data_IF_625534253015
#
_entry.id   IF_625534253015
#
_cell.length_a   1.000
_cell.length_b   1.000
_cell.length_c   1.000
_cell.angle_alpha   90.00
_cell.angle_beta   90.00
_cell.angle_gamma   90.00
#
_symmetry.space_group_name_H-M   'P 1'
#
loop_
_entity.id
_entity.type
_entity.pdbx_description
1 polymer ?
#
# COMPACT_ATOMS: atom_id res chain seq x y z
N UNK A 1 69.51 -12.66 -17.34
CA UNK A 1 68.70 -11.51 -17.71
C UNK A 1 66.71 -11.57 -17.75
N UNK A 2 66.22 -10.91 -17.53
CA UNK A 2 65.29 -10.70 -15.93
C UNK A 2 63.63 -10.65 -17.05
N UNK A 3 62.62 -11.40 -16.42
CA UNK A 3 61.34 -11.23 -16.02
C UNK A 3 60.30 -12.04 -17.50
N UNK A 4 59.24 -12.60 -17.08
CA UNK A 4 58.50 -12.67 -15.51
C UNK A 4 57.23 -13.41 -15.59
N UNK A 5 56.56 -13.95 -14.59
CA UNK A 5 55.01 -14.25 -14.35
C UNK A 5 54.03 -15.23 -15.11
N UNK A 6 53.84 -16.39 -14.16
CA UNK A 6 52.62 -16.73 -13.98
C UNK A 6 51.33 -16.13 -14.23
N UNK A 7 50.36 -16.73 -14.98
CA UNK A 7 49.20 -17.11 -14.76
C UNK A 7 48.15 -18.18 -15.16
N UNK A 8 48.23 -19.53 -14.61
CA UNK A 8 47.29 -20.30 -14.97
C UNK A 8 45.53 -20.25 -14.96
N UNK A 9 45.18 -20.25 -15.49
CA UNK A 9 43.43 -20.41 -15.60
C UNK A 9 42.98 -21.53 -15.65
N UNK A 10 42.37 -22.30 -14.59
CA UNK A 10 41.44 -23.34 -14.72
C UNK A 10 39.92 -22.86 -14.20
N UNK A 11 39.20 -23.55 -15.44
CA UNK A 11 37.69 -23.30 -15.00
C UNK A 11 36.62 -25.05 -14.14
N UNK A 12 36.23 -25.01 -13.71
CA UNK A 12 35.53 -25.71 -13.27
C UNK A 12 34.41 -25.83 -12.67
N UNK A 13 33.52 -26.81 -13.31
CA UNK A 13 31.75 -26.59 -13.38
C UNK A 13 31.52 -27.12 -12.02
N UNK A 14 30.20 -26.69 -12.06
CA UNK A 14 29.27 -27.46 -10.62
C UNK A 14 28.76 -28.80 -10.70
N UNK A 15 28.28 -28.94 -9.72
CA UNK A 15 27.68 -30.07 -9.26
C UNK A 15 26.03 -29.50 -8.74
N UNK A 16 24.91 -30.15 -8.59
CA UNK A 16 24.55 -31.42 -8.48
C UNK A 16 23.67 -31.87 -7.51
N UNK A 17 22.32 -31.76 -7.46
CA UNK A 17 21.32 -31.92 -6.07
C UNK A 17 21.23 -33.05 -5.74
N UNK A 18 21.75 -32.61 -4.35
CA UNK A 18 21.00 -34.28 -3.21
C UNK A 18 21.00 -33.28 -1.89
N UNK A 19 19.74 -33.33 -1.06
CA UNK A 19 19.48 -32.80 -0.03
C UNK A 19 20.09 -33.06 1.60
N UNK A 20 20.13 -32.55 2.59
CA UNK A 20 19.69 -32.77 3.46
C UNK A 20 20.22 -31.64 4.82
N UNK A 21 19.29 -31.38 5.61
CA UNK A 21 19.19 -30.74 6.64
C UNK A 21 19.97 -30.39 7.20
N UNK A 22 20.25 -28.74 7.64
CA UNK A 22 21.53 -28.39 8.11
C UNK A 22 20.89 -27.02 9.32
N UNK A 23 21.62 -27.81 10.43
CA UNK A 23 20.87 -26.75 11.43
C UNK A 23 21.60 -25.31 11.70
N UNK A 24 21.23 -24.28 12.43
CA UNK A 24 21.30 -23.08 12.50
C UNK A 24 22.84 -22.89 13.23
N UNK A 25 23.60 -22.19 12.69
CA UNK A 25 24.86 -21.80 12.80
C UNK A 25 25.03 -20.23 12.92
N UNK A 26 25.02 -19.78 13.73
CA UNK A 26 25.15 -18.30 14.06
C UNK A 26 26.89 -17.96 14.26
N UNK A 27 27.29 -17.40 12.91
CA UNK A 27 28.73 -16.53 12.83
C UNK A 27 28.96 -15.61 13.61
N UNK A 28 29.23 -15.56 15.12
CA UNK A 28 30.44 -14.34 15.51
C UNK A 28 31.66 -14.04 14.51
N UNK A 29 31.53 -12.62 14.22
CA UNK A 29 32.44 -12.33 13.29
C UNK A 29 32.78 -10.43 13.73
N UNK A 30 33.56 -9.94 13.94
CA UNK A 30 34.25 -8.64 13.50
C UNK A 30 35.95 -8.64 13.84
N UNK A 31 36.68 -8.55 12.88
CA UNK A 31 36.38 -7.13 12.57
C UNK A 31 37.23 -7.26 10.96
N UNK A 32 36.76 -6.26 9.72
CA UNK A 32 36.93 -5.70 8.57
C UNK A 32 36.23 -5.01 7.91
N UNK A 33 36.81 -3.89 7.72
CA UNK A 33 35.91 -2.30 7.22
C UNK A 33 36.33 -2.50 6.02
N UNK A 34 35.45 -2.75 4.99
CA UNK A 34 35.24 -1.79 3.71
C UNK A 34 34.81 -0.96 3.37
N UNK A 35 35.52 0.48 2.92
CA UNK A 35 35.08 1.82 3.13
C UNK A 35 33.54 2.41 2.58
N UNK A 36 32.91 3.28 3.16
CA UNK A 36 32.12 4.29 2.60
C UNK A 36 32.38 5.32 2.71
N UNK A 37 32.76 5.76 1.41
CA UNK A 37 33.00 7.23 1.07
C UNK A 37 31.62 7.80 0.73
N UNK A 38 30.86 8.66 1.65
CA UNK A 38 29.49 9.54 1.28
C UNK A 38 29.03 10.20 2.13
N UNK A 39 29.70 11.31 1.91
CA UNK A 39 29.31 12.33 3.74
C UNK A 39 27.97 12.56 3.82
N UNK A 40 27.10 12.45 4.60
CA UNK A 40 26.36 12.71 5.41
C UNK A 40 26.39 14.18 6.63
N UNK A 41 26.09 15.50 6.36
CA UNK A 41 26.42 16.17 6.94
C UNK A 41 25.14 15.86 8.04
N UNK A 42 25.78 16.12 9.62
CA UNK A 42 25.41 15.96 10.51
C UNK A 42 24.26 17.47 10.99
N UNK A 43 23.10 17.07 10.81
CA UNK A 43 22.00 18.16 11.25
C UNK A 43 21.58 17.53 12.94
N UNK A 44 22.38 18.45 13.51
CA UNK A 44 22.04 18.34 14.98
C UNK A 44 20.53 18.19 15.64
N UNK A 45 20.02 17.66 15.66
CA UNK A 45 18.92 18.02 16.43
C UNK A 45 18.82 18.13 18.03
N UNK A 46 19.32 19.26 18.89
CA UNK A 46 19.30 19.22 19.99
C UNK A 46 17.72 19.32 20.47
N UNK A 47 17.29 18.18 21.57
CA UNK A 47 15.94 18.21 22.29
C UNK A 47 15.95 16.88 22.45
N UNK A 48 16.27 16.62 24.06
CA UNK A 48 15.96 15.81 24.87
C UNK A 48 14.71 15.42 25.36
N UNK A 49 14.06 14.38 25.13
CA UNK A 49 13.01 13.95 25.48
C UNK A 49 13.27 12.73 25.69
N UNK A 50 12.71 11.92 26.65
CA UNK A 50 12.85 10.91 27.62
C UNK A 50 11.67 9.91 27.13
N UNK A 51 11.90 8.60 26.59
CA UNK A 51 10.82 7.74 26.89
C UNK A 51 10.17 7.09 25.72
N UNK A 52 10.08 6.16 25.03
CA UNK A 52 9.25 5.17 24.20
C UNK A 52 9.50 5.63 22.58
N UNK A 53 10.34 4.74 22.02
CA UNK A 53 10.02 4.72 20.29
C UNK A 53 8.94 4.46 20.34
N UNK A 54 8.46 5.45 19.49
CA UNK A 54 6.99 5.24 18.74
C UNK A 54 7.23 4.56 17.71
N UNK A 55 6.58 3.26 17.37
CA UNK A 55 6.53 2.59 16.55
C UNK A 55 5.57 2.63 15.28
N UNK A 56 5.95 3.93 14.59
CA UNK A 56 4.99 3.82 13.08
C UNK A 56 5.07 3.26 12.51
N UNK A 57 4.29 2.97 11.53
CA UNK A 57 4.52 2.12 10.53
C UNK A 57 3.88 3.23 9.21
N UNK A 58 4.74 3.88 8.34
CA UNK A 58 4.11 4.69 7.04
C UNK A 58 4.28 4.06 5.97
N UNK A 59 3.41 4.15 5.10
CA UNK A 59 3.92 3.63 3.63
C UNK A 59 3.68 4.17 2.78
N UNK A 60 4.48 5.22 1.58
CA UNK A 60 3.84 5.34 0.37
C UNK A 60 3.98 3.73 -0.26
N UNK A 61 2.95 3.09 -0.93
CA UNK A 61 2.66 1.80 -1.54
C UNK A 61 2.56 2.32 -3.32
N UNK A 62 4.08 1.92 -4.26
CA UNK A 62 3.38 2.64 -5.58
C UNK A 62 3.80 1.40 -6.11
N UNK A 63 3.17 0.20 -6.20
CA UNK A 63 3.45 -0.87 -7.34
C UNK A 63 3.00 -0.91 -8.35
N UNK A 64 3.82 0.43 -9.24
CA UNK A 64 3.64 -0.03 -10.94
C UNK A 64 4.84 -0.38 -11.22
N UNK A 65 4.91 -1.36 -12.58
CA UNK A 65 5.80 -1.42 -13.46
C UNK A 65 6.54 -0.42 -14.88
N UNK A 66 6.34 0.70 -14.18
CA UNK A 66 7.28 1.84 -15.15
C UNK A 66 8.09 2.96 -14.28
N UNK A 67 9.44 2.13 -14.17
CA UNK A 67 10.08 2.72 -13.86
C UNK A 67 10.45 3.59 -12.60
N UNK A 68 9.66 3.88 -11.99
CA UNK A 68 9.38 4.86 -10.70
C UNK A 68 9.72 4.29 -9.24
N UNK A 69 11.06 4.27 -8.93
CA UNK A 69 11.41 3.63 -7.75
C UNK A 69 10.78 4.63 -6.85
N UNK A 70 10.07 4.74 -5.76
CA UNK A 70 9.47 5.46 -4.75
C UNK A 70 8.98 5.35 -3.78
N UNK A 71 7.97 3.73 -3.67
CA UNK A 71 8.04 3.14 -2.24
C UNK A 71 8.58 3.02 -1.56
N UNK A 72 7.91 3.09 -0.19
CA UNK A 72 8.53 2.89 1.25
C UNK A 72 8.24 2.54 2.12
N UNK A 73 8.66 2.23 3.25
CA UNK A 73 8.04 1.55 4.18
C UNK A 73 8.61 2.15 5.85
N UNK A 74 8.39 3.07 6.17
CA UNK A 74 9.04 3.91 7.24
C UNK A 74 8.61 3.24 8.55
N UNK A 75 9.57 2.57 9.77
CA UNK A 75 9.52 2.17 10.72
C UNK A 75 9.96 3.30 11.67
N UNK A 76 9.22 3.23 12.74
CA UNK A 76 9.41 4.60 13.78
C UNK A 76 9.45 5.67 13.19
N UNK A 77 8.51 6.45 12.47
CA UNK A 77 9.03 7.72 12.55
C UNK A 77 7.61 7.98 10.88
N UNK A 78 7.79 9.49 10.67
CA UNK A 78 6.64 10.05 9.31
C UNK A 78 7.54 10.86 9.29
N UNK A 79 7.30 10.93 7.39
CA UNK A 79 8.21 11.88 6.30
C UNK A 79 7.19 13.01 5.70
N UNK A 80 7.04 14.14 6.31
CA UNK A 80 6.24 14.72 5.68
C UNK A 80 6.44 15.30 4.38
N UNK A 81 7.24 14.85 3.43
CA UNK A 81 7.78 14.94 2.06
C UNK A 81 6.51 14.10 1.04
N UNK A 82 5.77 12.85 1.61
CA UNK A 82 5.19 12.16 1.35
C UNK A 82 3.57 12.48 1.07
N UNK A 83 3.32 13.68 1.97
CA UNK A 83 1.56 14.05 1.89
C UNK A 83 1.77 15.37 2.06
N UNK A 84 0.52 16.06 1.72
CA UNK A 84 0.68 17.59 1.55
C UNK A 84 -0.97 17.83 2.73
N UNK A 85 -0.59 18.90 3.48
CA UNK A 85 -1.63 19.10 4.94
C UNK A 85 -1.46 18.82 5.93
N UNK A 86 -1.94 17.93 6.45
CA UNK A 86 -2.28 17.59 7.59
C UNK A 86 -2.86 16.39 8.14
N UNK A 87 -2.01 15.60 8.65
CA UNK A 87 -2.90 14.17 8.62
C UNK A 87 -4.38 13.99 9.95
N UNK A 88 -4.86 13.34 9.10
CA UNK A 88 -6.39 13.46 9.72
C UNK A 88 -6.44 11.80 10.44
N UNK A 89 -6.52 11.68 12.22
CA UNK A 89 -7.00 10.40 12.46
C UNK A 89 -7.78 9.58 12.49
N UNK A 90 -7.54 8.26 12.46
CA UNK A 90 -9.05 7.65 12.53
C UNK A 90 -9.10 6.65 13.85
N UNK A 91 -9.57 6.47 14.76
CA UNK A 91 -9.64 5.64 15.41
C UNK A 91 -9.82 4.08 15.17
N UNK A 92 -8.92 2.87 15.65
CA UNK A 92 -9.12 1.77 15.23
C UNK A 92 -10.21 1.11 15.76
N UNK A 93 -11.21 0.71 15.46
CA UNK A 93 -12.60 0.02 15.80
C UNK A 93 -12.44 -1.35 17.04
N UNK A 94 -11.84 -2.06 15.78
CA UNK A 94 -11.35 -3.31 16.36
C UNK A 94 -10.02 -3.69 16.74
N UNK A 95 -8.88 -4.06 17.63
CA UNK A 95 -7.64 -4.39 16.86
C UNK A 95 -7.93 -6.00 16.52
N UNK A 96 -7.03 -6.19 15.57
CA UNK A 96 -6.66 -7.12 14.80
C UNK A 96 -6.60 -6.40 13.35
N UNK A 97 -7.29 -6.24 12.42
CA UNK A 97 -6.60 -5.84 11.42
C UNK A 97 -6.82 -4.16 11.67
N UNK A 98 -5.98 -3.27 10.89
CA UNK A 98 -6.52 -2.04 10.83
C UNK A 98 -7.75 -1.30 10.51
N UNK A 99 -8.77 -1.57 11.43
CA UNK A 99 -9.98 -1.89 11.49
C UNK A 99 -10.57 -0.07 11.58
N UNK A 100 -11.24 0.26 10.60
CA UNK A 100 -11.49 1.53 10.59
C UNK A 100 -13.20 1.98 10.53
N UNK A 101 -13.98 3.13 10.78
CA UNK A 101 -15.24 3.27 10.27
C UNK A 101 -15.20 3.55 9.28
N UNK A 102 -16.07 3.74 8.29
CA UNK A 102 -16.44 4.50 6.92
C UNK A 102 -17.91 5.02 7.08
N UNK A 103 -17.79 6.27 6.95
CA UNK A 103 -19.26 6.39 7.44
C UNK A 103 -19.98 6.58 6.04
N UNK A 104 -19.52 6.72 4.91
CA UNK A 104 -20.33 6.65 3.73
C UNK A 104 -19.49 6.59 2.63
N UNK A 105 -20.35 6.10 1.47
CA UNK A 105 -19.46 5.75 0.18
C UNK A 105 -20.75 6.47 -0.88
N UNK A 106 -19.85 7.67 -1.73
CA UNK A 106 -20.97 8.52 -2.62
C UNK A 106 -20.03 8.83 -3.66
N UNK A 107 -20.63 9.12 -4.64
CA UNK A 107 -20.89 9.33 -6.11
C UNK A 107 -21.82 10.48 -6.69
N UNK A 108 -20.93 11.61 -7.63
CA UNK A 108 -22.70 12.29 -7.46
C UNK A 108 -22.69 13.09 -6.70
N UNK A 109 -22.52 13.05 -5.33
CA UNK A 109 -23.06 13.53 -4.54
C UNK A 109 -24.36 12.84 -3.65
N UNK A 110 -24.59 11.49 -4.15
CA UNK A 110 -25.61 10.06 -3.56
C UNK A 110 -24.40 8.97 -3.32
N UNK A 111 -25.09 8.80 -2.32
CA UNK A 111 -25.15 7.48 -1.90
C UNK A 111 -25.03 6.19 -2.33
N UNK A 112 -23.92 5.44 -2.68
CA UNK A 112 -23.92 4.10 -3.37
C UNK A 112 -24.02 3.02 -2.91
N UNK A 113 -23.35 3.06 -2.07
CA UNK A 113 -22.44 2.36 -0.38
C UNK A 113 -22.65 3.19 0.77
N UNK A 114 -22.31 1.85 1.70
CA UNK A 114 -22.75 2.20 3.47
C UNK A 114 -22.90 3.02 3.92
N UNK A 115 -24.39 3.16 3.78
CA UNK A 115 -25.43 4.44 3.76
C UNK A 115 -25.56 4.88 5.24
N UNK A 116 -25.45 4.33 6.38
CA UNK A 116 -25.69 4.30 7.70
C UNK A 116 -24.26 3.85 8.22
N UNK A 117 -23.31 3.92 7.51
CA UNK A 117 -22.02 3.80 8.19
C UNK A 117 -21.46 1.86 7.59
N UNK A 118 -20.43 1.66 7.61
CA UNK A 118 -19.61 0.22 7.20
C UNK A 118 -17.93 0.26 8.16
N UNK A 119 -17.67 -1.03 8.63
CA UNK A 119 -16.26 -1.11 8.60
C UNK A 119 -15.60 -1.25 7.69
N UNK A 120 -14.31 -0.97 7.39
CA UNK A 120 -13.18 -1.41 6.33
C UNK A 120 -11.64 -1.05 7.37
N UNK A 121 -11.00 -2.25 6.58
CA UNK A 121 -9.93 -2.37 6.61
C UNK A 121 -8.51 -1.57 5.81
N UNK A 122 -8.08 -1.32 6.35
CA UNK A 122 -7.09 -0.33 5.29
C UNK A 122 -5.67 -1.75 5.69
N UNK A 123 -5.55 -2.23 3.91
CA UNK A 123 -4.73 -3.54 4.12
C UNK A 123 -3.87 -3.00 2.75
N UNK A 124 -2.80 -2.87 2.80
CA UNK A 124 -1.63 -2.92 1.86
C UNK A 124 -1.37 -4.59 0.62
N UNK A 125 -1.79 -5.42 1.66
CA UNK A 125 -1.48 -7.03 1.23
C UNK A 125 -2.57 -7.26 0.01
N UNK A 126 -3.81 -5.95 -0.31
CA UNK A 126 -4.71 -6.22 -1.26
C UNK A 126 -4.52 -5.27 -2.49
N UNK A 127 -4.95 -5.47 -3.92
CA UNK A 127 -4.59 -4.10 -4.59
C UNK A 127 -5.34 -3.62 -4.59
N UNK A 128 -7.20 -4.16 -4.92
CA UNK A 128 -8.05 -3.40 -5.19
C UNK A 128 -9.03 -2.89 -3.98
N UNK A 129 -9.88 -2.26 -4.27
CA UNK A 129 -10.99 -1.75 -3.46
C UNK A 129 -11.73 -2.78 -3.61
N UNK A 130 -11.83 -3.81 -2.09
CA UNK A 130 -13.17 -4.94 -2.31
C UNK A 130 -13.99 -4.21 -1.02
N UNK A 131 -15.30 -4.70 -1.49
CA UNK A 131 -16.67 -4.95 -0.65
C UNK A 131 -17.83 -5.85 -0.96
N UNK A 132 -18.57 -5.87 -0.20
CA UNK A 132 -19.72 -6.71 -0.29
C UNK A 132 -20.45 -6.82 -1.32
N UNK A 133 -20.44 -7.62 -2.10
CA UNK A 133 -20.64 -8.29 -3.88
C UNK A 133 -22.33 -7.05 -4.16
N UNK A 134 -23.23 -7.29 -3.34
CA UNK A 134 -23.97 -6.28 -3.71
C UNK A 134 -23.77 -4.78 -3.98
N UNK A 135 -23.23 -4.10 -2.77
CA UNK A 135 -23.03 -2.60 -3.45
C UNK A 135 -21.84 -2.64 -4.15
N UNK A 136 -20.74 -3.72 -4.72
CA UNK A 136 -19.89 -3.58 -5.54
C UNK A 136 -20.76 -3.99 -6.88
N UNK A 137 -21.45 -4.81 -6.93
CA UNK A 137 -22.36 -4.88 -8.37
C UNK A 137 -23.19 -3.32 -8.44
N UNK A 138 -23.32 -2.79 -8.20
CA UNK A 138 -23.71 -0.90 -8.17
C UNK A 138 -22.72 -0.77 -8.88
N UNK A 139 -21.81 -0.24 -7.93
CA UNK A 139 -20.56 0.71 -8.04
C UNK A 139 -20.45 -0.14 -9.67
N UNK A 140 -20.03 -1.47 -10.34
CA UNK A 140 -19.63 -1.67 -11.22
C UNK A 140 -20.63 -1.22 -12.70
N UNK A 141 -21.66 -1.67 -12.08
CA UNK A 141 -22.93 -0.86 -13.42
C UNK A 141 -22.53 0.43 -13.44
N UNK A 142 -22.29 1.73 -12.52
CA UNK A 142 -22.49 2.64 -12.68
C UNK A 142 -20.97 3.50 -13.13
N UNK A 143 -20.25 2.84 -12.99
CA UNK A 143 -18.98 3.41 -13.69
C UNK A 143 -19.06 2.47 -15.31
N UNK A 144 -20.02 1.82 -15.70
CA UNK A 144 -19.93 1.18 -16.48
C UNK A 144 -19.20 -0.27 -16.78
N UNK A 145 -18.63 -0.62 -15.69
CA UNK A 145 -17.79 -2.20 -15.57
C UNK A 145 -18.72 -2.80 -16.36
N UNK A 146 -18.12 -4.07 -17.57
CA UNK A 146 -18.38 -5.41 -17.88
C UNK A 146 -17.77 -5.97 -17.53
N UNK A 147 -18.19 -7.11 -17.22
CA UNK A 147 -17.43 -8.90 -17.42
C UNK A 147 -17.04 -9.11 -18.25
N UNK A 148 -15.73 -9.87 -18.70
CA UNK A 148 -15.18 -10.24 -19.90
C UNK A 148 -15.56 -11.97 -19.89
N UNK A 149 -14.47 -12.53 -21.06
CA UNK A 149 -14.80 -13.73 -21.15
C UNK A 149 -13.60 -14.69 -19.73
N UNK A 150 -12.85 -13.28 -19.23
CA UNK A 150 -11.93 -14.09 -18.13
C UNK A 150 -12.43 -13.92 -17.05
N UNK A 151 -13.60 -12.89 -16.83
CA UNK A 151 -13.98 -12.97 -15.67
C UNK A 151 -13.57 -11.55 -14.87
N UNK A 152 -12.90 -10.70 -15.69
CA UNK A 152 -12.74 -9.67 -15.14
C UNK A 152 -13.69 -8.66 -15.63
N UNK A 153 -14.33 -7.32 -14.54
CA UNK A 153 -15.16 -6.42 -14.99
C UNK A 153 -13.69 -5.58 -15.46
N UNK A 154 -14.14 -5.57 -16.58
CA UNK A 154 -13.48 -4.40 -18.03
C UNK A 154 -14.27 -2.86 -18.06
N UNK A 155 -13.77 -2.09 -18.09
CA UNK A 155 -14.80 -0.54 -18.26
C UNK A 155 -13.56 -0.11 -19.77
N UNK A 156 -14.52 1.04 -20.44
CA UNK A 156 -13.98 1.61 -21.13
C UNK A 156 -12.76 2.51 -21.34
N UNK A 157 -11.48 2.50 -21.58
CA UNK A 157 -10.16 3.20 -21.22
C UNK A 157 -10.87 4.97 -21.64
N UNK A 158 -11.71 5.52 -22.56
CA UNK A 158 -12.11 6.42 -22.58
C UNK A 158 -12.96 6.87 -21.44
N UNK A 159 -13.81 6.17 -21.15
CA UNK A 159 -14.86 6.56 -20.00
C UNK A 159 -13.83 7.17 -18.46
N UNK A 160 -12.86 6.95 -18.12
CA UNK A 160 -12.17 7.77 -17.37
C UNK A 160 -11.78 9.44 -17.41
N UNK A 161 -12.28 9.75 -18.46
CA UNK A 161 -12.63 11.64 -18.62
C UNK A 161 -13.81 11.78 -18.60
N UNK A 162 -14.52 10.61 -17.70
CA UNK A 162 -16.21 11.63 -17.74
C UNK A 162 -16.42 11.03 -17.08
N UNK A 163 -16.02 9.89 -16.06
CA UNK A 163 -16.17 9.43 -14.78
C UNK A 163 -16.00 10.22 -13.58
N UNK A 164 -17.25 10.24 -12.52
CA UNK A 164 -16.89 11.04 -11.44
C UNK A 164 -16.11 10.28 -10.65
N UNK A 165 -15.84 11.62 -9.65
CA UNK A 165 -14.93 10.59 -8.23
C UNK A 165 -15.43 10.08 -7.13
N UNK A 166 -14.86 9.04 -6.74
CA UNK A 166 -16.41 8.09 -5.52
C UNK A 166 -15.42 8.25 -4.00
N UNK A 167 -16.16 9.19 -3.09
CA UNK A 167 -15.69 9.44 -2.11
C UNK A 167 -16.12 8.80 -1.40
N UNK A 168 -15.10 8.62 -0.58
CA UNK A 168 -14.85 8.24 0.96
C UNK A 168 -15.05 8.58 2.39
N UNK A 169 -16.22 8.57 2.61
CA UNK A 169 -16.29 9.80 4.27
C UNK A 169 -15.70 8.75 5.02
N UNK A 170 -15.09 9.27 6.03
CA UNK A 170 -13.98 8.52 6.80
C UNK A 170 -13.55 9.97 8.18
N UNK A 171 -14.45 9.06 9.47
CA UNK A 171 -14.55 10.70 10.21
C UNK A 171 -15.20 11.78 10.02
N UNK A 172 -15.67 12.16 8.99
CA UNK A 172 -16.16 13.31 8.86
C UNK A 172 -15.44 13.78 7.65
N UNK A 173 -14.36 13.20 7.27
CA UNK A 173 -13.51 13.97 6.27
C UNK A 173 -13.78 13.06 4.56
N UNK A 174 -14.22 13.98 3.93
CA UNK A 174 -13.94 13.04 2.10
C UNK A 174 -12.78 12.85 1.57
N UNK A 175 -12.66 11.66 1.17
CA UNK A 175 -11.23 10.68 0.25
C UNK A 175 -11.40 10.67 -0.85
N UNK A 176 -11.61 11.22 -1.57
CA UNK A 176 -11.78 11.40 -3.34
C UNK A 176 -11.08 10.79 -3.52
N UNK A 177 -11.52 9.37 -4.55
CA UNK A 177 -10.77 8.42 -5.29
C UNK A 177 -10.95 8.82 -6.61
N UNK A 178 -10.19 9.08 -7.53
CA UNK A 178 -10.38 9.86 -9.03
C UNK A 178 -10.46 8.64 -10.11
N UNK A 179 -11.50 8.72 -11.00
CA UNK A 179 -10.98 7.46 -11.90
C UNK A 179 -10.16 6.90 -12.73
N UNK A 180 -9.20 7.82 -12.62
CA UNK A 180 -7.58 7.74 -12.58
C UNK A 180 -6.79 6.72 -11.62
N UNK A 181 -7.22 6.50 -10.39
CA UNK A 181 -6.94 5.67 -9.60
C UNK A 181 -7.72 4.30 -9.71
N UNK A 182 -8.89 4.30 -9.68
CA UNK A 182 -9.72 3.42 -9.27
C UNK A 182 -9.92 2.59 -10.71
N UNK A 183 -9.82 3.23 -12.00
CA UNK A 183 -9.70 2.30 -13.55
C UNK A 183 -8.50 2.00 -13.55
N UNK A 184 -7.86 0.79 -13.89
CA UNK A 184 -6.63 0.07 -13.61
C UNK A 184 -6.29 -0.23 -15.22
N UNK A 185 -5.23 0.52 -15.88
CA UNK A 185 -4.70 0.36 -17.05
C UNK A 185 -3.50 -0.37 -17.55
N UNK A 186 -4.15 -1.76 -18.25
CA UNK A 186 -3.11 -3.06 -18.39
C UNK A 186 -3.01 -3.04 -19.83
N UNK A 187 -2.32 -3.31 -20.63
CA UNK A 187 -1.60 -3.84 -21.48
C UNK A 187 -2.68 -2.89 -22.85
N UNK A 188 -3.33 -2.21 -22.42
CA UNK A 188 -4.54 -1.62 -23.55
C UNK A 188 -5.95 -1.49 -22.76
N UNK A 189 -5.96 -2.57 -21.98
CA UNK A 189 -7.06 -2.70 -21.38
C UNK A 189 -7.82 -1.74 -20.22
N UNK A 190 -8.48 -1.70 -19.90
CA UNK A 190 -8.94 -0.73 -18.59
C UNK A 190 -10.21 -2.04 -17.70
N UNK A 191 -9.15 -2.07 -16.51
CA UNK A 191 -10.15 -2.90 -15.60
C UNK A 191 -10.50 -2.01 -13.97
N UNK A 192 -11.95 -2.74 -13.95
CA UNK A 192 -12.17 -1.77 -12.64
C UNK A 192 -11.49 -2.49 -11.14
N UNK A 193 -10.93 -0.71 -10.66
CA UNK A 193 -10.27 -1.17 -9.08
C UNK A 193 -10.99 -1.68 -8.27
N UNK A 194 -12.54 -2.03 -8.73
CA UNK A 194 -13.57 -2.64 -7.40
C UNK A 194 -13.45 -4.34 -7.41
N UNK A 195 -13.51 -4.75 -6.79
CA UNK A 195 -13.38 -6.34 -6.29
C UNK A 195 -15.12 -6.63 -5.48
N UNK A 196 -15.56 -7.35 -6.27
CA UNK A 196 -16.87 -8.28 -5.02
C UNK A 196 -16.46 -9.52 -4.13
N UNK A 197 -15.75 -9.09 -2.72
CA UNK A 197 -16.08 -10.75 -2.06
C UNK A 197 -16.52 -10.38 -0.65
N UNK A 198 -17.49 -11.18 0.01
CA UNK A 198 -17.82 -11.26 1.17
C UNK A 198 -17.34 -11.84 2.17
N UNK A 199 -16.73 -10.98 2.71
CA UNK A 199 -15.47 -11.25 3.89
C UNK A 199 -16.80 -11.50 5.03
N UNK A 200 -16.84 -12.66 5.96
CA UNK A 200 -18.16 -12.60 7.33
C UNK A 200 -17.17 -12.15 8.11
N UNK A 201 -17.69 -11.32 8.72
CA UNK A 201 -16.97 -10.89 10.41
C UNK A 201 -18.22 -10.84 11.29
N UNK A 202 -17.71 -10.96 12.59
CA UNK A 202 -18.91 -10.40 13.52
C UNK A 202 -19.41 -9.60 13.23
N UNK A 203 -18.39 -8.27 12.91
CA UNK A 203 -18.80 -7.19 12.64
C UNK A 203 -19.65 -6.40 11.41
N UNK A 204 -20.06 -7.50 10.51
CA UNK A 204 -20.79 -7.37 8.99
C UNK A 204 -20.10 -7.53 8.22
N UNK A 205 -20.50 -6.40 7.70
CA UNK A 205 -19.92 -6.13 6.09
C UNK A 205 -18.54 -6.26 6.11
N UNK A 206 -17.55 -6.20 5.17
CA UNK A 206 -16.34 -5.57 5.57
C UNK A 206 -16.13 -5.15 4.11
N UNK A 207 -15.29 -3.83 4.38
CA UNK A 207 -14.35 -3.43 3.19
C UNK A 207 -13.53 -3.70 3.15
N UNK A 208 -12.15 -3.40 2.29
CA UNK A 208 -10.89 -3.34 1.93
C UNK A 208 -10.59 -2.12 1.22
N UNK A 209 -10.13 -1.11 2.11
CA UNK A 209 -9.14 0.03 1.21
C UNK A 209 -7.77 -0.74 0.82
N UNK A 210 -7.70 -1.20 -0.28
CA UNK A 210 -6.56 -1.53 -0.77
C UNK A 210 -5.56 -0.38 -1.25
N UNK A 211 -4.88 -0.86 -2.32
CA UNK A 211 -3.23 -0.04 -2.84
C UNK A 211 -4.09 0.60 -3.69
N UNK A 212 -5.43 0.50 -4.15
CA UNK A 212 -6.13 1.83 -5.28
C UNK A 212 -6.49 3.07 -4.12
N UNK A 213 -6.74 2.87 -2.80
CA UNK A 213 -7.01 4.22 -2.26
C UNK A 213 -5.69 4.68 -1.04
N UNK A 214 -4.83 3.56 -1.01
CA UNK A 214 -3.28 3.60 -0.57
C UNK A 214 -2.26 4.62 -1.01
N UNK A 215 -2.60 4.62 -2.79
CA UNK A 215 -1.89 5.33 -3.57
C UNK A 215 -2.05 6.98 -3.68
N UNK A 216 -3.52 7.40 -3.21
CA UNK A 216 -3.94 8.18 -2.99
C UNK A 216 -3.72 8.86 -1.62
N UNK A 217 -3.45 8.12 -1.05
CA UNK A 217 -3.45 8.56 0.67
C UNK A 217 -2.59 8.04 1.42
N UNK A 218 -1.31 8.86 1.59
CA UNK A 218 -0.68 8.29 2.21
C UNK A 218 -0.68 8.33 3.96
N UNK A 219 -0.39 7.04 4.25
CA UNK A 219 -1.25 6.30 5.30
C UNK A 219 0.26 5.95 6.53
N UNK A 220 -0.64 6.27 7.68
CA UNK A 220 0.42 6.22 9.17
C UNK A 220 -0.57 5.45 9.73
N UNK A 221 0.20 4.35 9.97
CA UNK A 221 0.00 3.08 11.35
C UNK A 221 0.27 3.15 12.22
N UNK A 222 -0.38 4.18 13.57
CA UNK A 222 -0.18 4.11 15.19
C UNK A 222 -0.15 3.44 15.86
N UNK A 223 0.28 2.32 16.34
CA UNK A 223 0.39 1.26 17.36
C UNK A 223 -0.25 1.42 18.84
N UNK A 224 0.69 2.90 19.13
CA UNK A 224 0.94 3.55 20.63
C UNK A 224 -0.78 4.33 20.85
N UNK A 225 -1.55 4.81 19.86
CA UNK A 225 -2.76 5.43 20.15
C UNK A 225 -3.64 4.54 19.62
N UNK A 226 -3.85 3.42 18.61
CA UNK A 226 -4.68 2.51 18.11
C UNK A 226 -4.98 3.27 16.78
N UNK A 227 -4.36 4.35 15.84
CA UNK A 227 -5.36 4.71 14.86
C UNK A 227 -4.25 4.59 13.97
N UNK A 228 -5.19 5.11 12.49
CA UNK A 228 -4.93 5.43 11.64
C UNK A 228 -4.93 6.55 11.10
N UNK A 229 -3.47 7.69 10.34
CA UNK A 229 -3.46 8.67 10.09
C UNK A 229 -3.43 8.49 8.54
N UNK A 230 -4.21 9.61 7.57
CA UNK A 230 -4.69 9.73 6.52
C UNK A 230 -3.88 11.39 6.01
N UNK A 231 -3.59 11.19 5.03
CA UNK A 231 -3.65 12.60 4.58
C UNK A 231 -3.38 12.36 2.74
N UNK A 232 -3.45 13.39 1.94
CA UNK A 232 -3.11 13.01 0.50
C UNK A 232 -1.78 12.80 0.02
N UNK A 233 -1.16 12.40 -1.16
CA UNK A 233 -0.06 11.99 -1.23
C UNK A 233 0.70 13.54 -1.84
N UNK A 234 1.60 14.31 -1.69
CA UNK A 234 2.17 15.20 -2.88
C UNK A 234 2.54 14.94 -3.86
#
# INVERSE_FOLDING_TARGET
>A
TVSGNNSDGAHCMGPGLRGKETTLVTPQDSPGKCPINGRSEEATADGHTNGRTKRFMSSPLTFHSDDKSGSVVIFGGIDSSYYTGSLNWVPVTVEGYWQITVDSITMNGETIACAEGCQAIVDTGTSLLTGPTSPIANIQSDIGASENSDGDMVVSCSAISSLPDIVFTINGVQYPVPPSAYILQSEGSCISGFQGMNVPTESGELWILGDVFIRQYFTVFDRANNQVGLAAVA
#
